data_IF_044256273171
#
_entry.id   IF_044256273171
#
_cell.length_a   1.000
_cell.length_b   1.000
_cell.length_c   1.000
_cell.angle_alpha   90.00
_cell.angle_beta   90.00
_cell.angle_gamma   90.00
#
_symmetry.space_group_name_H-M   'P 1'
#
loop_
_entity.id
_entity.type
_entity.pdbx_description
1 polymer ?
#
# COMPACT_ATOMS: atom_id res chain seq x y z
N UNK A 1 -46.73 32.09 5.44
CA UNK A 1 -45.93 32.88 6.18
C UNK A 1 -45.36 32.56 7.67
N UNK A 2 -45.09 30.71 7.39
CA UNK A 2 -44.39 29.90 7.79
C UNK A 2 -42.81 29.72 7.81
N UNK A 3 -41.95 29.77 8.52
CA UNK A 3 -40.57 29.17 8.71
C UNK A 3 -39.64 28.93 7.81
N UNK A 4 -38.95 30.14 7.63
CA UNK A 4 -37.47 30.24 7.05
C UNK A 4 -36.67 30.51 8.02
N UNK A 5 -36.96 30.54 9.07
CA UNK A 5 -36.09 30.93 10.17
C UNK A 5 -35.27 29.36 11.12
N UNK A 6 -35.82 28.30 10.85
CA UNK A 6 -35.26 27.15 11.42
C UNK A 6 -34.55 26.63 10.58
N UNK A 7 -34.32 26.63 9.47
CA UNK A 7 -32.93 26.10 8.42
C UNK A 7 -31.91 26.74 8.58
N UNK A 8 -31.73 28.14 8.82
CA UNK A 8 -30.36 28.84 9.19
C UNK A 8 -29.82 29.00 10.10
N UNK A 9 -30.09 27.80 11.32
CA UNK A 9 -29.69 27.91 12.70
C UNK A 9 -28.47 26.96 12.23
N UNK A 10 -28.98 25.50 11.71
CA UNK A 10 -27.74 24.84 11.18
C UNK A 10 -26.65 24.74 9.89
N UNK A 11 -27.06 25.69 9.53
CA UNK A 11 -25.56 26.01 8.51
C UNK A 11 -24.31 27.07 8.75
N UNK A 12 -24.46 27.63 10.17
CA UNK A 12 -23.65 28.62 10.73
C UNK A 12 -22.71 27.77 11.18
N UNK A 13 -23.28 26.98 12.23
CA UNK A 13 -22.09 26.37 12.77
C UNK A 13 -20.53 26.24 12.20
N UNK A 14 -20.81 25.77 10.85
CA UNK A 14 -19.76 25.43 10.06
C UNK A 14 -18.95 26.68 9.35
N UNK A 15 -19.21 28.04 9.74
CA UNK A 15 -18.54 28.92 9.43
C UNK A 15 -17.03 29.33 9.83
N UNK A 16 -16.49 28.75 10.85
CA UNK A 16 -15.12 28.68 11.86
C UNK A 16 -14.61 27.28 11.64
N UNK A 17 -13.27 28.19 10.89
CA UNK A 17 -12.06 26.96 10.65
C UNK A 17 -12.01 26.35 11.25
N UNK A 18 -11.93 26.83 13.19
CA UNK A 18 -11.41 25.82 14.00
C UNK A 18 -13.02 25.07 14.65
N UNK A 19 -14.05 25.20 13.79
CA UNK A 19 -14.69 24.01 14.26
C UNK A 19 -14.56 22.55 14.39
N UNK A 20 -15.00 21.69 14.74
CA UNK A 20 -14.90 19.94 15.64
C UNK A 20 -15.72 19.95 14.48
N UNK A 21 -15.09 18.47 13.14
CA UNK A 21 -16.24 17.55 12.47
C UNK A 21 -17.33 17.07 13.37
N UNK A 22 -16.75 16.49 14.68
CA UNK A 22 -17.39 15.52 15.13
C UNK A 22 -18.14 15.95 16.90
N UNK A 23 -19.00 17.39 16.59
CA UNK A 23 -18.61 18.03 17.66
C UNK A 23 -20.51 17.72 18.32
N UNK A 24 -20.72 17.74 19.91
CA UNK A 24 -22.40 18.20 19.85
C UNK A 24 -22.77 19.18 19.66
N UNK A 25 -24.21 19.05 19.98
CA UNK A 25 -24.74 20.09 19.51
C UNK A 25 -24.61 21.38 20.14
N UNK A 26 -23.96 21.29 21.23
CA UNK A 26 -22.93 22.80 21.89
C UNK A 26 -21.76 23.30 21.62
N UNK A 27 -21.25 23.18 20.71
CA UNK A 27 -19.90 22.43 19.31
C UNK A 27 -19.17 22.27 20.41
N UNK A 28 -19.13 21.21 21.68
CA UNK A 28 -17.72 20.89 22.45
C UNK A 28 -17.63 19.42 21.46
N UNK A 29 -16.40 19.29 21.96
CA UNK A 29 -15.78 17.49 21.25
C UNK A 29 -16.66 16.35 21.96
N UNK A 30 -17.29 15.78 20.68
CA UNK A 30 -17.77 14.37 21.00
C UNK A 30 -17.43 13.68 21.50
N UNK A 31 -17.31 13.24 22.86
CA UNK A 31 -16.55 11.90 23.23
C UNK A 31 -16.55 10.43 22.85
N UNK A 32 -15.69 9.82 23.04
CA UNK A 32 -15.60 8.42 22.36
C UNK A 32 -16.99 7.59 22.82
N UNK A 33 -17.56 7.49 24.29
CA UNK A 33 -19.05 7.08 24.30
C UNK A 33 -20.01 7.81 23.43
N UNK A 34 -19.69 8.85 23.33
CA UNK A 34 -21.01 9.48 22.95
C UNK A 34 -21.25 8.84 20.99
N UNK A 35 -19.59 8.90 20.07
CA UNK A 35 -19.59 8.45 18.83
C UNK A 35 -20.19 6.54 19.18
N UNK A 36 -19.48 5.85 19.89
CA UNK A 36 -19.80 4.25 20.39
C UNK A 36 -21.23 4.04 20.43
N UNK A 37 -21.82 5.10 20.48
CA UNK A 37 -23.55 4.77 20.90
C UNK A 37 -23.79 4.56 19.66
N UNK A 38 -23.97 5.87 19.16
CA UNK A 38 -24.31 6.10 17.70
C UNK A 38 -24.01 4.81 16.72
N UNK A 39 -22.76 4.20 16.91
CA UNK A 39 -21.95 3.28 16.12
C UNK A 39 -22.68 1.83 16.13
N UNK A 40 -23.02 1.96 17.76
CA UNK A 40 -24.01 0.38 18.13
C UNK A 40 -25.57 0.66 17.76
N UNK A 41 -26.02 1.94 17.75
CA UNK A 41 -27.25 2.13 17.59
C UNK A 41 -27.29 1.74 15.77
N UNK A 42 -26.46 1.72 14.78
CA UNK A 42 -26.28 1.79 13.70
C UNK A 42 -26.36 0.33 13.59
N UNK A 43 -25.33 -0.59 14.31
CA UNK A 43 -24.80 -2.42 14.09
C UNK A 43 -26.29 -2.38 14.38
N UNK A 44 -26.83 -2.09 15.36
CA UNK A 44 -28.49 -2.46 15.90
C UNK A 44 -29.70 -2.01 14.46
N UNK A 45 -30.01 -1.58 14.03
CA UNK A 45 -30.16 -1.00 13.02
C UNK A 45 -30.21 -2.12 11.48
N UNK A 46 -28.71 -2.59 11.45
CA UNK A 46 -28.63 -3.34 10.26
C UNK A 46 -28.43 -5.03 10.64
N UNK A 47 -28.59 -5.11 12.19
CA UNK A 47 -28.77 -6.43 12.16
C UNK A 47 -26.98 -7.10 12.53
N UNK A 48 -26.52 -6.20 12.76
CA UNK A 48 -24.87 -6.20 12.94
C UNK A 48 -24.08 -6.47 14.29
N UNK A 49 -25.01 -7.00 15.52
CA UNK A 49 -25.01 -6.91 16.81
C UNK A 49 -24.22 -7.54 16.88
N UNK A 50 -24.06 -9.32 15.95
CA UNK A 50 -23.58 -10.59 16.41
C UNK A 50 -22.44 -10.24 15.68
N UNK A 51 -21.70 -9.36 14.93
CA UNK A 51 -20.81 -9.23 14.63
C UNK A 51 -19.71 -8.34 15.69
N UNK A 52 -18.56 -9.10 16.23
CA UNK A 52 -17.68 -8.00 16.84
C UNK A 52 -16.89 -7.06 16.52
N UNK A 53 -17.76 -6.16 15.89
CA UNK A 53 -17.43 -5.14 14.99
C UNK A 53 -16.82 -3.65 15.70
N UNK A 54 -15.79 -3.01 15.95
CA UNK A 54 -15.49 -1.94 16.81
C UNK A 54 -14.80 -1.01 16.08
N UNK A 55 -14.53 -0.28 16.37
CA UNK A 55 -13.23 1.21 15.86
C UNK A 55 -11.85 0.82 15.84
N UNK A 56 -11.62 0.05 16.51
CA UNK A 56 -10.39 -0.53 16.54
C UNK A 56 -10.48 -1.75 15.55
N UNK A 57 -11.17 -2.39 15.33
CA UNK A 57 -11.44 -3.63 14.08
C UNK A 57 -11.34 -2.97 12.90
N UNK A 58 -11.81 -2.23 12.56
CA UNK A 58 -12.14 -1.08 11.08
C UNK A 58 -10.54 -0.44 10.77
N UNK A 59 -10.33 0.13 12.04
CA UNK A 59 -8.42 0.35 11.86
C UNK A 59 -7.66 -0.66 10.94
N UNK A 60 -7.84 -1.57 12.10
CA UNK A 60 -7.02 -3.14 11.13
C UNK A 60 -7.29 -3.66 10.26
N UNK A 61 -8.88 -3.48 9.95
CA UNK A 61 -9.20 -4.06 8.19
C UNK A 61 -8.20 -3.19 7.26
N UNK A 62 -8.72 -1.75 7.86
CA UNK A 62 -8.11 -0.95 6.73
C UNK A 62 -6.13 -0.94 6.39
N UNK A 63 -5.48 -1.04 7.84
CA UNK A 63 -4.05 -1.64 7.22
C UNK A 63 -3.86 -3.27 6.84
N UNK A 64 -4.75 -3.69 6.69
CA UNK A 64 -4.59 -5.57 6.23
C UNK A 64 -5.03 -5.22 5.40
N UNK A 65 -5.77 -4.17 4.45
CA UNK A 65 -5.86 -4.11 2.77
C UNK A 65 -5.08 -3.66 2.56
N UNK A 66 -4.51 -2.84 2.77
CA UNK A 66 -3.12 -2.21 2.62
C UNK A 66 -1.69 -2.96 2.92
N UNK A 67 -1.81 -4.20 3.21
CA UNK A 67 -0.58 -5.22 3.25
C UNK A 67 -0.79 -6.07 2.44
N UNK A 68 -2.34 -6.73 1.83
CA UNK A 68 -2.49 -7.91 1.02
C UNK A 68 -2.28 -6.88 -0.32
N UNK A 69 -2.51 -5.49 -0.69
CA UNK A 69 -2.48 -4.64 -1.81
C UNK A 69 -0.31 -4.71 -2.22
N UNK A 70 0.39 -5.33 -1.01
CA UNK A 70 1.66 -5.09 -0.99
C UNK A 70 2.41 -3.93 -1.35
N UNK A 71 2.10 -3.00 -0.42
CA UNK A 71 2.33 -1.74 -0.34
C UNK A 71 3.51 -1.39 1.00
N UNK A 72 4.36 -0.29 0.43
CA UNK A 72 5.08 -0.32 1.65
C UNK A 72 4.69 0.16 3.24
N UNK A 73 5.01 -0.42 3.53
CA UNK A 73 5.18 -0.82 5.45
C UNK A 73 4.97 0.67 5.83
N UNK A 74 6.49 1.75 5.18
CA UNK A 74 6.38 2.91 5.37
C UNK A 74 5.38 3.75 5.05
N UNK A 75 4.86 3.69 4.15
CA UNK A 75 3.15 4.75 3.73
C UNK A 75 2.92 3.69 4.35
N UNK A 76 2.14 3.45 4.44
CA UNK A 76 1.16 2.41 5.76
C UNK A 76 1.20 2.89 6.91
N UNK A 77 2.08 3.14 7.77
CA UNK A 77 2.61 3.21 8.55
C UNK A 77 2.27 5.20 9.11
N UNK A 78 2.56 6.03 7.85
CA UNK A 78 1.90 7.42 7.78
C UNK A 78 0.68 7.28 7.58
N UNK A 79 0.14 6.85 6.47
CA UNK A 79 -1.72 6.68 6.56
C UNK A 79 -2.17 6.46 7.81
N UNK A 80 -1.72 5.55 8.55
CA UNK A 80 -2.38 5.11 9.83
C UNK A 80 -1.87 6.62 11.10
N UNK A 81 -1.06 7.09 11.01
CA UNK A 81 -0.56 7.80 11.73
C UNK A 81 -0.14 7.20 13.08
N UNK A 82 0.67 6.22 12.77
CA UNK A 82 1.27 5.78 14.08
C UNK A 82 2.72 5.89 14.48
N UNK A 83 2.96 6.28 16.01
CA UNK A 83 4.04 7.01 16.14
C UNK A 83 5.01 6.08 16.21
N UNK A 84 5.13 4.46 16.23
CA UNK A 84 5.92 3.75 16.13
C UNK A 84 5.86 2.93 15.17
N UNK A 85 6.51 2.23 14.07
CA UNK A 85 6.39 1.42 12.99
C UNK A 85 6.33 -0.24 13.94
N UNK A 86 7.02 -0.66 14.99
CA UNK A 86 7.07 -1.72 15.61
C UNK A 86 5.07 -2.00 16.11
N UNK A 87 4.75 -1.48 16.00
CA UNK A 87 2.97 -1.68 16.59
C UNK A 87 1.92 -1.79 15.07
N UNK A 88 2.74 -1.26 13.95
CA UNK A 88 2.36 -1.86 12.20
C UNK A 88 3.02 -2.76 11.89
N UNK A 89 3.95 -3.12 12.60
CA UNK A 89 4.75 -4.62 11.93
C UNK A 89 4.87 -5.72 13.29
N UNK A 90 4.37 -5.63 14.07
CA UNK A 90 4.01 -6.71 15.23
C UNK A 90 2.49 -7.55 15.32
N UNK A 91 1.35 -6.58 14.94
CA UNK A 91 0.32 -7.08 14.67
C UNK A 91 -0.02 -7.81 13.23
N UNK A 92 0.72 -7.78 12.67
CA UNK A 92 0.71 -8.25 11.18
C UNK A 92 2.01 -9.71 10.45
N UNK A 93 2.51 -9.65 11.60
CA UNK A 93 3.81 -10.92 11.13
C UNK A 93 3.88 -12.46 11.04
N UNK A 94 1.66 -12.30 11.23
CA UNK A 94 1.31 -13.90 10.54
C UNK A 94 1.60 -13.76 9.02
N UNK A 95 1.47 -12.55 8.48
CA UNK A 95 1.24 -12.32 6.80
C UNK A 95 3.02 -12.26 6.12
N UNK A 96 4.08 -11.91 6.80
CA UNK A 96 5.29 -11.35 6.56
C UNK A 96 6.11 -12.63 6.43
N UNK A 97 6.02 -13.96 6.19
CA UNK A 97 6.65 -14.88 5.79
C UNK A 97 6.99 -14.85 4.29
N UNK A 98 5.83 -14.53 3.30
CA UNK A 98 5.34 -14.71 2.26
C UNK A 98 6.21 -13.20 1.42
N UNK A 99 5.87 -11.91 2.27
CA UNK A 99 6.34 -10.43 1.29
C UNK A 99 7.90 -10.82 1.94
N UNK A 100 8.46 -11.32 3.17
CA UNK A 100 10.22 -11.38 3.04
C UNK A 100 11.16 -12.12 2.02
N UNK A 101 10.12 -13.70 1.78
CA UNK A 101 10.43 -14.80 1.07
C UNK A 101 10.22 -13.85 -0.60
N UNK A 102 9.30 -13.08 -1.37
CA UNK A 102 9.25 -12.71 -2.34
C UNK A 102 10.46 -11.15 -2.40
N UNK A 103 10.90 -10.70 -1.25
CA UNK A 103 11.44 -9.60 -1.27
C UNK A 103 13.11 -10.05 -1.24
N UNK A 104 13.51 -11.36 -0.68
CA UNK A 104 14.63 -11.68 -0.97
C UNK A 104 14.82 -12.70 -2.33
N UNK A 105 13.54 -13.66 -3.24
CA UNK A 105 13.54 -13.74 -4.04
C UNK A 105 14.12 -12.95 -5.13
N UNK A 106 13.28 -12.07 -5.43
CA UNK A 106 13.47 -10.68 -6.23
C UNK A 106 15.04 -10.17 -6.26
N UNK A 107 15.82 -10.16 -5.02
CA UNK A 107 17.40 -9.85 -4.43
C UNK A 107 17.89 -10.64 -5.43
N UNK A 108 17.94 -11.95 -4.83
CA UNK A 108 18.21 -12.91 -5.29
C UNK A 108 18.43 -13.14 -6.94
N UNK A 109 17.34 -12.92 -7.54
CA UNK A 109 17.27 -12.89 -9.18
C UNK A 109 18.19 -11.78 -9.57
N UNK A 110 18.33 -10.49 -9.51
CA UNK A 110 18.73 -9.42 -9.77
C UNK A 110 20.20 -9.67 -9.21
N UNK A 111 20.62 -9.97 -8.26
CA UNK A 111 22.29 -10.76 -8.06
C UNK A 111 22.86 -11.13 -9.33
N UNK A 112 21.70 -12.40 -9.71
CA UNK A 112 22.25 -13.63 -10.57
C UNK A 112 22.12 -13.10 -11.87
N UNK A 113 21.06 -12.18 -12.22
CA UNK A 113 21.34 -11.04 -13.26
C UNK A 113 22.55 -10.60 -13.75
N UNK A 114 23.23 -10.23 -12.49
CA UNK A 114 24.55 -9.12 -12.79
C UNK A 114 25.41 -9.91 -12.23
N UNK A 115 25.78 -11.07 -11.44
CA UNK A 115 26.36 -12.22 -11.78
C UNK A 115 26.79 -12.35 -13.47
N UNK A 116 25.56 -12.89 -14.51
CA UNK A 116 25.84 -13.49 -15.36
C UNK A 116 26.71 -12.38 -16.29
N UNK A 117 25.88 -10.57 -16.08
CA UNK A 117 26.64 -10.15 -17.13
C UNK A 117 28.16 -9.90 -16.67
N UNK A 118 28.39 -9.71 -15.60
CA UNK A 118 30.01 -9.92 -15.54
C UNK A 118 30.63 -10.60 -16.17
N UNK A 119 30.46 -12.00 -15.81
CA UNK A 119 30.67 -13.61 -16.37
C UNK A 119 30.56 -13.33 -18.23
N UNK A 120 29.23 -12.78 -18.93
CA UNK A 120 29.40 -12.17 -19.86
C UNK A 120 30.87 -11.41 -20.48
N UNK A 121 30.94 -10.23 -19.67
CA UNK A 121 31.92 -9.09 -19.69
C UNK A 121 33.22 -9.70 -19.75
N UNK A 122 33.66 -10.82 -18.85
CA UNK A 122 35.16 -11.05 -18.28
C UNK A 122 35.16 -12.01 -19.84
N UNK A 123 34.37 -12.90 -20.59
CA UNK A 123 34.23 -13.92 -21.16
C UNK A 123 35.06 -13.21 -22.89
N UNK A 124 34.78 -12.00 -22.83
CA UNK A 124 34.57 -11.11 -23.62
C UNK A 124 36.49 -10.41 -23.73
N UNK A 125 37.49 -11.06 -23.37
CA UNK A 125 38.70 -10.71 -23.60
C UNK A 125 38.54 -10.88 -25.45
N UNK A 126 39.28 -9.31 -25.24
CA UNK A 126 39.38 -8.75 -26.96
C UNK A 126 40.69 -9.32 -28.24
N UNK A 127 41.22 -10.17 -27.92
CA UNK A 127 42.10 -10.62 -28.25
C UNK A 127 42.26 -11.45 -29.73
N UNK A 128 41.17 -12.37 -30.25
CA UNK A 128 41.72 -13.27 -31.29
C UNK A 128 39.99 -13.33 -32.00
N UNK A 129 39.18 -12.57 -32.28
CA UNK A 129 38.03 -12.96 -32.60
C UNK A 129 37.67 -12.75 -34.40
N UNK A 130 37.53 -13.99 -35.61
CA UNK A 130 37.36 -13.07 -36.69
C UNK A 130 36.35 -12.30 -37.07
N UNK A 131 36.04 -11.49 -37.88
CA UNK A 131 35.01 -10.50 -37.93
C UNK A 131 33.73 -11.24 -38.21
N UNK A 132 33.37 -12.92 -38.78
CA UNK A 132 32.11 -13.23 -38.69
C UNK A 132 31.86 -13.85 -37.16
N UNK A 133 33.03 -14.28 -36.42
CA UNK A 133 32.63 -14.55 -35.73
C UNK A 133 31.80 -13.22 -34.26
N UNK A 134 32.50 -12.15 -34.32
CA UNK A 134 31.79 -10.63 -34.08
C UNK A 134 30.54 -10.70 -34.45
N UNK A 135 30.32 -10.79 -35.79
CA UNK A 135 28.57 -10.78 -36.36
C UNK A 135 27.62 -11.58 -35.41
N UNK A 136 28.25 -12.69 -35.45
CA UNK A 136 27.25 -13.85 -34.80
C UNK A 136 27.29 -13.80 -33.49
N UNK A 137 28.13 -13.07 -32.78
CA UNK A 137 27.87 -12.50 -31.15
C UNK A 137 26.75 -11.53 -31.17
N UNK A 138 27.01 -10.52 -31.82
CA UNK A 138 26.29 -9.05 -31.82
C UNK A 138 24.73 -9.90 -32.11
N UNK A 139 24.41 -10.84 -33.31
CA UNK A 139 23.44 -11.05 -33.66
C UNK A 139 22.95 -11.87 -32.59
N UNK A 140 23.37 -12.63 -31.41
CA UNK A 140 22.81 -13.37 -30.40
C UNK A 140 22.66 -12.18 -28.87
N UNK A 141 23.27 -11.52 -29.14
CA UNK A 141 23.17 -10.93 -27.77
C UNK A 141 21.76 -9.51 -28.22
N UNK A 142 21.76 -9.35 -29.56
CA UNK A 142 19.98 -8.56 -29.82
C UNK A 142 19.35 -9.29 -29.86
N UNK A 143 18.86 -10.88 -30.02
CA UNK A 143 18.06 -11.79 -29.67
C UNK A 143 17.74 -11.93 -28.29
N UNK A 144 19.00 -12.14 -27.50
CA UNK A 144 19.34 -11.87 -26.05
C UNK A 144 18.47 -10.49 -25.74
N UNK A 145 18.61 -9.10 -26.06
CA UNK A 145 17.43 -7.87 -25.41
C UNK A 145 16.66 -8.05 -25.84
N UNK A 146 16.09 -8.25 -27.01
CA UNK A 146 14.68 -8.67 -26.98
C UNK A 146 14.20 -9.14 -26.66
N UNK A 147 14.44 -10.45 -26.29
CA UNK A 147 14.31 -11.09 -25.41
C UNK A 147 13.72 -10.72 -23.69
N UNK A 148 14.71 -10.14 -23.39
CA UNK A 148 14.76 -9.28 -22.24
C UNK A 148 14.09 -8.01 -22.42
N UNK A 149 13.92 -7.60 -23.54
CA UNK A 149 12.82 -6.51 -23.82
C UNK A 149 11.44 -6.57 -23.04
N UNK A 150 10.73 -8.16 -23.96
CA UNK A 150 9.74 -8.62 -24.25
C UNK A 150 8.83 -9.34 -23.01
N UNK A 151 10.26 -9.56 -21.76
CA UNK A 151 10.01 -9.97 -20.65
C UNK A 151 9.21 -8.61 -19.89
N UNK A 152 10.42 -7.96 -19.66
CA UNK A 152 9.76 -6.34 -19.14
C UNK A 152 8.67 -5.79 -19.36
N UNK A 153 8.26 -5.80 -21.00
CA UNK A 153 6.74 -5.64 -21.12
C UNK A 153 5.62 -5.92 -20.53
N UNK A 154 6.25 -7.65 -20.49
CA UNK A 154 5.29 -8.24 -19.90
C UNK A 154 4.68 -8.36 -18.46
N UNK A 155 5.91 -8.45 -17.64
CA UNK A 155 5.81 -7.52 -16.00
C UNK A 155 5.23 -6.11 -15.96
N UNK A 156 5.08 -5.18 -17.17
CA UNK A 156 4.33 -3.79 -16.52
C UNK A 156 3.29 -3.81 -17.16
N UNK A 157 2.59 -4.97 -18.16
CA UNK A 157 1.13 -5.07 -18.18
C UNK A 157 0.08 -5.75 -17.15
N UNK A 158 0.84 -6.26 -15.77
CA UNK A 158 -0.02 -6.56 -14.75
C UNK A 158 -0.42 -5.52 -14.08
#
# INVERSE_FOLDING_TARGET
MLSNEMLTTNLTVFACISAFIFANDDGSVRTYFGSRKIFDGWKKRHKLTNCNIHFHGLRHTFSNMLFEMNENPKVIQQLLGHRDVKTTITVYNSVNSEYVREATDRLNTKIQEHEQEREVEEEVDDDDLSDEEIELQIRELEKLQERKRRRKEKDFEM
#
